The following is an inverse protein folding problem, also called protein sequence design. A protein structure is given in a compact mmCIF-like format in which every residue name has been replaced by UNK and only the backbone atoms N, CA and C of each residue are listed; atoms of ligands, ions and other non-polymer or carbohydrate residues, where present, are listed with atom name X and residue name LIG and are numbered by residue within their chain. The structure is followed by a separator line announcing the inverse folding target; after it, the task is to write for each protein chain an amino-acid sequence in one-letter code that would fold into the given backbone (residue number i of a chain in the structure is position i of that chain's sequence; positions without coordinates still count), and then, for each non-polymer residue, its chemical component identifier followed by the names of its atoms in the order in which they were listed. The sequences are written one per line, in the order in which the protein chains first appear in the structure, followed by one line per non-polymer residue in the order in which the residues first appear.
data_IF_838653120471
#
_entry.id   IF_838653120471
#
_cell.length_a   1.000
_cell.length_b   1.000
_cell.length_c   1.000
_cell.angle_alpha   90.00
_cell.angle_beta   90.00
_cell.angle_gamma   90.00
#
_symmetry.space_group_name_H-M   'P 1'
#
loop_
_entity.id
_entity.type
_entity.pdbx_description
1 polymer ?
#
# COMPACT_ATOMS: atom_id res chain seq x y z
N UNK A 1 34.20 -4.20 21.03
CA UNK A 1 33.67 -5.76 20.60
C UNK A 1 32.39 -5.25 19.80
N UNK A 2 32.43 -5.86 18.32
CA UNK A 2 31.55 -5.82 17.38
C UNK A 2 30.01 -6.34 18.08
N UNK A 3 29.04 -5.81 18.56
CA UNK A 3 27.99 -6.24 18.91
C UNK A 3 27.00 -6.76 17.69
N UNK A 4 27.42 -6.42 16.44
CA UNK A 4 26.37 -7.10 15.70
C UNK A 4 27.12 -7.94 15.02
N UNK A 5 28.22 -8.29 15.22
CA UNK A 5 28.76 -9.65 15.02
C UNK A 5 28.53 -10.98 15.50
N UNK A 6 28.04 -10.85 16.75
CA UNK A 6 28.05 -11.72 18.08
C UNK A 6 26.95 -12.46 18.15
N UNK A 7 25.67 -11.85 17.83
CA UNK A 7 24.21 -12.50 17.41
C UNK A 7 24.22 -12.67 16.04
N UNK A 8 24.78 -12.80 15.10
CA UNK A 8 25.16 -13.07 13.65
C UNK A 8 25.51 -14.64 13.83
N UNK A 9 26.73 -15.10 14.75
CA UNK A 9 27.31 -15.95 15.43
C UNK A 9 26.46 -16.87 15.70
N UNK A 10 25.28 -16.33 16.67
CA UNK A 10 25.00 -16.82 17.46
C UNK A 10 23.86 -17.53 16.53
N UNK A 11 23.01 -16.77 15.52
CA UNK A 11 22.02 -17.31 14.67
C UNK A 11 22.62 -18.12 13.64
N UNK A 12 24.03 -18.31 13.28
CA UNK A 12 24.56 -19.34 12.58
C UNK A 12 24.45 -20.48 13.11
N UNK A 13 24.73 -20.30 14.25
CA UNK A 13 24.64 -21.88 15.56
C UNK A 13 23.54 -22.25 15.49
N UNK A 14 22.32 -21.45 15.53
CA UNK A 14 21.14 -21.80 15.37
C UNK A 14 20.71 -22.69 14.01
N UNK A 15 21.14 -21.90 12.96
CA UNK A 15 20.89 -22.76 11.56
C UNK A 15 21.20 -23.90 11.27
N UNK A 16 22.34 -24.58 12.19
CA UNK A 16 22.90 -25.66 12.18
C UNK A 16 24.16 -25.94 11.36
N UNK A 17 24.74 -24.62 11.22
CA UNK A 17 26.57 -24.21 10.30
C UNK A 17 26.61 -25.55 10.51
N UNK A 18 27.77 -26.02 9.73
CA UNK A 18 28.24 -27.52 9.56
C UNK A 18 29.65 -27.18 9.40
N UNK A 19 29.92 -25.56 9.85
CA UNK A 19 31.47 -25.24 9.79
C UNK A 19 31.85 -25.83 11.15
N UNK A 20 33.21 -26.11 10.68
CA UNK A 20 34.55 -26.56 11.73
C UNK A 20 34.47 -25.80 12.91
N UNK A 21 34.14 -24.37 13.11
CA UNK A 21 34.42 -23.29 14.24
C UNK A 21 32.91 -23.63 14.93
N UNK A 22 31.66 -23.78 14.05
CA UNK A 22 30.07 -24.06 14.86
C UNK A 22 30.48 -25.33 15.94
N UNK A 23 31.26 -26.45 15.60
CA UNK A 23 31.09 -27.33 16.06
C UNK A 23 32.49 -27.74 17.45
N UNK A 24 33.18 -26.51 17.18
CA UNK A 24 34.56 -26.36 17.79
C UNK A 24 33.80 -25.37 19.01
N UNK A 25 32.53 -24.41 19.09
CA UNK A 25 31.97 -23.71 19.58
C UNK A 25 30.59 -24.50 20.50
N UNK A 26 30.01 -25.45 20.14
CA UNK A 26 29.28 -26.34 20.19
C UNK A 26 29.58 -27.08 21.15
N UNK A 27 30.71 -27.65 21.10
CA UNK A 27 31.40 -28.84 22.36
C UNK A 27 31.85 -27.48 23.26
N UNK A 28 32.44 -26.83 22.94
CA UNK A 28 33.61 -26.11 24.03
C UNK A 28 32.29 -25.54 25.09
N UNK A 29 31.20 -25.04 24.40
CA UNK A 29 30.66 -23.99 25.38
C UNK A 29 29.14 -24.71 25.67
N UNK A 30 28.42 -25.80 24.75
CA UNK A 30 27.41 -26.22 24.74
C UNK A 30 27.44 -27.58 25.43
N UNK A 31 28.45 -28.35 24.87
CA UNK A 31 28.39 -29.89 25.36
C UNK A 31 27.45 -30.68 24.55
N UNK A 32 27.53 -30.17 23.54
CA UNK A 32 26.66 -31.08 22.61
C UNK A 32 24.56 -30.44 22.80
N UNK A 33 24.97 -29.67 23.78
CA UNK A 33 23.11 -29.64 24.08
C UNK A 33 22.72 -28.32 22.82
N UNK A 34 21.35 -28.37 22.81
CA UNK A 34 20.64 -27.62 22.00
C UNK A 34 20.99 -25.59 22.43
N UNK A 35 21.24 -24.79 21.35
CA UNK A 35 21.15 -23.71 21.43
C UNK A 35 20.51 -22.72 22.07
N UNK A 36 18.73 -23.23 21.83
CA UNK A 36 17.61 -22.56 22.08
C UNK A 36 17.37 -22.62 23.38
N UNK A 37 18.04 -23.79 23.94
CA UNK A 37 17.44 -23.38 25.98
C UNK A 37 18.27 -23.32 26.75
N UNK A 38 19.89 -22.29 26.40
CA UNK A 38 20.78 -21.88 27.32
C UNK A 38 20.41 -21.15 27.92
N UNK A 39 20.05 -21.25 29.35
CA UNK A 39 20.33 -20.41 30.66
C UNK A 39 21.51 -19.49 30.78
N UNK A 40 21.66 -18.29 29.95
CA UNK A 40 22.66 -17.57 29.99
C UNK A 40 23.55 -17.03 31.26
N UNK A 41 22.26 -17.21 32.65
CA UNK A 41 21.80 -16.69 33.77
C UNK A 41 22.54 -18.22 34.71
N UNK A 42 23.05 -18.81 34.73
CA UNK A 42 23.00 -20.06 35.51
C UNK A 42 24.27 -20.50 34.53
N UNK A 43 25.52 -20.10 34.82
CA UNK A 43 27.15 -20.78 35.10
C UNK A 43 27.82 -20.94 34.19
N UNK A 44 28.87 -20.96 34.55
CA UNK A 44 30.34 -21.16 34.15
C UNK A 44 30.69 -20.21 33.92
N UNK A 45 32.30 -19.38 33.73
CA UNK A 45 32.78 -18.01 33.61
C UNK A 45 32.69 -17.59 32.28
N UNK A 46 31.65 -17.11 31.77
CA UNK A 46 31.44 -16.96 30.65
C UNK A 46 32.13 -15.56 29.59
N UNK A 47 33.07 -15.49 28.65
CA UNK A 47 33.96 -14.45 28.31
C UNK A 47 32.68 -13.62 27.80
N UNK A 48 33.18 -12.23 27.94
CA UNK A 48 32.13 -11.41 27.49
C UNK A 48 31.39 -11.27 25.84
N UNK A 49 32.40 -12.11 25.09
CA UNK A 49 32.14 -12.50 23.89
C UNK A 49 31.01 -14.07 23.73
N UNK A 50 31.25 -15.26 24.46
CA UNK A 50 29.93 -15.91 24.44
C UNK A 50 28.65 -15.36 25.44
N UNK A 51 28.61 -14.73 26.24
CA UNK A 51 27.63 -13.91 26.28
C UNK A 51 26.86 -12.96 25.09
N UNK A 52 27.70 -12.64 23.94
CA UNK A 52 26.66 -11.79 23.13
C UNK A 52 26.61 -12.47 22.12
N UNK A 53 27.14 -13.96 22.18
CA UNK A 53 26.67 -14.74 21.26
C UNK A 53 25.59 -15.62 21.76
N UNK A 54 25.55 -15.51 23.09
CA UNK A 54 23.99 -16.00 23.55
C UNK A 54 22.88 -15.05 22.96
N UNK A 55 23.35 -13.88 23.45
CA UNK A 55 21.80 -12.93 22.67
C UNK A 55 21.27 -13.07 21.15
N UNK A 56 22.37 -13.67 20.34
CA UNK A 56 21.99 -14.67 19.21
C UNK A 56 20.57 -15.46 19.25
N UNK A 57 20.72 -15.85 20.42
CA UNK A 57 19.49 -17.00 20.95
C UNK A 57 18.36 -16.54 20.70
N UNK A 58 18.68 -15.43 21.66
CA UNK A 58 17.43 -14.30 21.87
C UNK A 58 16.45 -13.38 20.44
N UNK A 59 17.59 -13.41 19.70
CA UNK A 59 17.99 -12.62 18.63
C UNK A 59 16.71 -13.07 17.24
N UNK A 60 15.44 -12.03 17.07
CA UNK A 60 14.62 -12.35 16.17
C UNK A 60 14.32 -11.02 15.41
N UNK A 61 13.61 -11.25 13.91
CA UNK A 61 14.02 -10.27 13.55
C UNK A 61 13.01 -9.52 13.63
N UNK A 62 11.78 -9.64 15.08
CA UNK A 62 11.12 -8.70 15.45
C UNK A 62 11.88 -7.60 16.63
N UNK A 63 12.96 -8.39 17.66
CA UNK A 63 14.23 -7.51 18.15
C UNK A 63 15.03 -6.60 16.91
N UNK A 64 15.72 -7.18 15.89
CA UNK A 64 16.14 -6.72 15.07
C UNK A 64 15.99 -4.78 14.89
N UNK A 65 14.41 -5.63 13.87
CA UNK A 65 13.34 -4.42 14.02
C UNK A 65 13.18 -3.33 14.74
N UNK A 66 13.00 -4.20 16.09
CA UNK A 66 12.71 -2.93 16.92
C UNK A 66 14.07 -2.47 17.33
N UNK A 67 14.95 -2.57 18.05
CA UNK A 67 16.52 -2.09 17.66
C UNK A 67 16.87 -0.96 16.53
N UNK A 68 16.85 -1.52 15.39
CA UNK A 68 16.53 -0.77 14.22
C UNK A 68 15.53 0.96 14.62
N UNK A 69 13.96 0.45 14.61
CA UNK A 69 13.09 1.48 15.48
C UNK A 69 13.29 2.09 16.14
N UNK A 70 14.06 1.47 17.22
CA UNK A 70 14.05 2.06 18.63
C UNK A 70 15.18 3.36 18.81
N UNK A 71 16.28 2.60 17.65
CA UNK A 71 17.70 3.82 17.36
C UNK A 71 17.47 5.02 16.50
N UNK A 72 15.98 5.09 15.66
CA UNK A 72 15.90 6.30 15.23
C UNK A 72 15.17 6.50 16.28
N UNK A 73 14.92 8.06 17.22
CA UNK A 73 13.76 8.24 17.80
C UNK A 73 12.14 8.40 17.08
N UNK A 74 11.35 7.47 17.03
CA UNK A 74 10.36 7.23 16.26
C UNK A 74 9.51 8.33 17.71
N UNK A 75 9.17 9.06 17.36
CA UNK A 75 7.66 9.96 17.63
C UNK A 75 6.49 8.48 17.71
N UNK A 76 6.41 7.89 18.86
CA UNK A 76 5.61 7.26 18.99
C UNK A 76 4.15 7.61 18.95
N UNK A 77 3.26 8.29 17.75
CA UNK A 77 2.00 9.05 17.72
C UNK A 77 1.15 7.93 18.33
N UNK A 78 -0.41 8.42 18.76
CA UNK A 78 -1.21 7.62 19.31
C UNK A 78 -1.83 7.83 18.16
N UNK A 79 -1.59 7.04 16.95
CA UNK A 79 -2.28 6.79 15.73
C UNK A 79 -3.56 6.35 16.02
N UNK A 80 -4.23 5.33 16.84
CA UNK A 80 -5.64 4.64 17.08
C UNK A 80 -6.42 5.35 16.53
N UNK A 81 -6.63 6.65 17.38
CA UNK A 81 -7.73 8.20 16.82
C UNK A 81 -7.79 8.18 15.51
N UNK A 82 -6.93 7.93 14.71
CA UNK A 82 -7.30 7.69 13.12
C UNK A 82 -8.54 6.95 12.50
N UNK A 83 -8.49 5.62 12.71
CA UNK A 83 -9.24 4.83 12.52
C UNK A 83 -11.12 4.93 13.44
N UNK A 84 -10.68 5.77 13.93
CA UNK A 84 -12.09 6.74 14.96
C UNK A 84 -13.00 7.67 14.04
N UNK A 85 -12.27 8.54 12.99
CA UNK A 85 -12.58 9.47 12.30
C UNK A 85 -13.77 9.04 11.31
N UNK A 86 -14.34 9.73 11.07
CA UNK A 86 -15.42 9.22 10.17
C UNK A 86 -15.23 9.54 8.77
N UNK A 87 -13.96 8.93 8.49
CA UNK A 87 -13.44 9.47 7.07
C UNK A 87 -13.56 8.15 6.64
N UNK A 88 -13.34 8.83 4.89
CA UNK A 88 -13.32 7.37 4.01
C UNK A 88 -11.72 6.87 3.94
N UNK A 89 -11.60 5.35 3.98
CA UNK A 89 -10.58 4.64 4.91
C UNK A 89 -9.41 4.74 3.92
N UNK A 90 -9.46 5.76 2.76
CA UNK A 90 -8.13 6.09 1.76
C UNK A 90 -7.58 7.25 2.70
N UNK A 91 -8.51 7.81 2.48
CA UNK A 91 -8.02 9.39 3.93
C UNK A 91 -7.33 9.01 5.35
N UNK A 92 -7.93 7.80 6.04
CA UNK A 92 -7.74 6.94 7.50
C UNK A 92 -6.06 6.68 6.93
N UNK A 93 -6.11 5.63 5.89
CA UNK A 93 -4.72 5.34 5.32
C UNK A 93 -3.53 6.04 5.34
N UNK A 94 -3.89 7.19 4.33
CA UNK A 94 -3.17 8.47 4.03
C UNK A 94 -2.36 9.03 5.61
N UNK A 95 -3.34 9.53 6.60
CA UNK A 95 -3.03 10.00 7.53
C UNK A 95 -2.34 9.32 8.65
N UNK A 96 -3.02 7.53 8.69
CA UNK A 96 -1.55 6.74 9.34
C UNK A 96 -0.16 6.68 8.60
N UNK A 97 0.02 6.54 7.72
CA UNK A 97 1.36 7.29 7.03
C UNK A 97 2.08 8.42 7.40
N UNK A 98 1.01 9.07 6.95
CA UNK A 98 1.33 10.61 7.43
C UNK A 98 2.10 11.01 9.04
N UNK A 99 1.34 10.36 10.11
CA UNK A 99 1.42 10.75 11.09
C UNK A 99 2.83 9.56 11.14
N UNK A 100 2.89 8.50 11.01
CA UNK A 100 4.25 7.86 11.17
C UNK A 100 5.65 8.59 10.84
N UNK A 101 5.44 10.09 9.40
CA UNK A 101 6.38 10.49 9.12
C UNK A 101 6.88 9.27 7.77
N UNK A 102 5.70 8.70 7.13
CA UNK A 102 6.46 7.48 5.96
C UNK A 102 5.83 7.71 4.80
N UNK A 103 5.26 9.69 4.81
CA UNK A 103 4.83 9.60 3.41
C UNK A 103 5.89 9.51 2.47
N UNK A 104 6.22 8.71 1.31
CA UNK A 104 7.00 9.10 0.43
C UNK A 104 7.15 10.01 -0.66
N UNK A 105 8.18 11.17 0.50
CA UNK A 105 8.37 12.48 -0.02
C UNK A 105 9.73 12.10 -1.06
N UNK A 106 10.32 13.15 -1.65
CA UNK A 106 11.31 12.87 -2.76
C UNK A 106 12.90 12.79 -1.65
N UNK A 107 12.84 13.93 -0.20
CA UNK A 107 13.29 13.44 0.65
C UNK A 107 13.64 12.09 1.29
N UNK A 108 12.19 11.64 1.49
CA UNK A 108 12.31 9.90 1.88
C UNK A 108 12.74 8.95 0.54
N UNK A 109 12.16 8.96 -0.45
CA UNK A 109 13.01 8.27 -1.86
C UNK A 109 14.32 8.85 -1.57
N UNK A 110 14.74 9.65 -1.61
CA UNK A 110 16.37 9.63 -1.80
C UNK A 110 16.94 9.25 -0.42
N UNK A 111 16.81 9.06 0.96
CA UNK A 111 17.51 8.67 2.09
C UNK A 111 17.05 7.16 2.03
N UNK A 112 15.93 6.39 0.96
CA UNK A 112 15.69 4.99 0.69
C UNK A 112 16.51 4.76 -0.43
N UNK A 113 17.09 5.58 -1.34
CA UNK A 113 18.01 5.43 -2.54
C UNK A 113 17.35 5.19 -3.72
N UNK A 114 15.96 5.49 -3.66
CA UNK A 114 14.87 5.15 -4.99
C UNK A 114 14.78 6.67 -5.88
N UNK A 115 15.74 7.61 -4.81
CA UNK A 115 15.65 8.90 -6.32
C UNK A 115 16.82 9.44 -5.73
N UNK A 116 17.50 10.44 -6.58
CA UNK A 116 18.54 11.26 -6.79
C UNK A 116 18.51 12.51 -6.41
N UNK A 117 16.90 13.30 -6.70
CA UNK A 117 16.93 14.70 -6.37
C UNK A 117 15.87 14.71 -4.96
N UNK A 118 15.69 15.43 -3.80
CA UNK A 118 15.08 15.51 -3.13
C UNK A 118 14.19 16.93 -2.90
N UNK A 119 14.50 17.55 -4.40
CA UNK A 119 13.67 19.03 -4.83
C UNK A 119 11.85 18.73 -4.71
N UNK A 120 11.00 19.35 -4.54
CA UNK A 120 9.72 19.96 -4.33
C UNK A 120 9.47 19.62 -6.15
N UNK A 121 8.83 18.79 -6.39
CA UNK A 121 8.77 18.77 -8.27
C UNK A 121 7.36 19.63 -8.33
N UNK A 122 6.60 20.40 -7.01
CA UNK A 122 5.31 21.09 -7.18
C UNK A 122 5.93 23.07 -7.53
N UNK A 123 6.65 23.56 -6.67
CA UNK A 123 7.43 24.24 -6.62
C UNK A 123 8.85 24.73 -7.20
N UNK A 124 9.42 23.74 -7.35
CA UNK A 124 10.25 23.56 -8.24
C UNK A 124 11.80 24.41 -7.28
N UNK A 125 11.44 24.25 -5.94
CA UNK A 125 12.48 24.71 -4.99
C UNK A 125 11.94 24.34 -3.34
N UNK A 126 13.49 23.97 -2.86
CA UNK A 126 13.47 23.14 -1.64
C UNK A 126 13.43 21.96 -1.67
N UNK A 127 13.25 21.31 -0.38
CA UNK A 127 13.42 19.83 -0.57
C UNK A 127 12.37 19.75 0.23
N UNK A 128 11.70 18.69 -0.60
CA UNK A 128 10.47 17.87 -0.12
C UNK A 128 10.59 16.90 0.70
N UNK A 129 9.96 17.42 2.38
CA UNK A 129 9.89 17.03 2.84
C UNK A 129 8.13 16.87 3.27
N UNK A 130 7.58 16.37 4.95
CA UNK A 130 6.29 16.39 5.11
C UNK A 130 6.11 18.01 5.31
N UNK A 131 7.24 18.89 5.73
CA UNK A 131 6.37 20.23 6.62
C UNK A 131 6.36 21.11 4.98
N UNK A 132 7.38 20.86 3.90
CA UNK A 132 7.30 21.36 2.97
C UNK A 132 6.11 21.55 2.12
N UNK A 133 5.56 19.73 1.77
CA UNK A 133 4.82 19.26 1.19
C UNK A 133 3.36 19.77 1.29
N UNK A 134 3.38 19.91 2.72
CA UNK A 134 1.86 20.60 3.59
C UNK A 134 1.84 21.81 3.90
N UNK A 135 2.44 22.31 4.47
CA UNK A 135 2.79 24.07 5.20
C UNK A 135 3.37 24.86 4.06
N UNK A 136 4.86 24.40 3.88
CA UNK A 136 5.57 25.56 2.89
C UNK A 136 6.01 25.99 1.68
N UNK A 137 5.19 24.85 0.62
CA UNK A 137 5.21 24.76 -0.43
C UNK A 137 4.23 25.99 -1.10
N UNK A 138 4.45 26.51 -2.18
CA UNK A 138 4.10 27.67 -2.74
C UNK A 138 2.35 27.33 -2.96
N UNK A 139 2.41 26.16 -3.15
CA UNK A 139 1.40 25.27 -4.29
C UNK A 139 0.54 24.64 -2.52
N UNK A 140 0.97 24.04 -1.76
CA UNK A 140 0.27 24.20 -0.44
C UNK A 140 -0.39 25.47 0.16
N UNK A 141 0.60 26.38 0.34
CA UNK A 141 -0.03 27.99 0.66
C UNK A 141 -1.19 28.14 0.12
N UNK A 142 -1.06 28.20 -1.10
CA UNK A 142 -2.28 28.25 -2.13
C UNK A 142 -3.28 27.92 -1.33
N UNK A 143 -3.33 26.76 -1.29
CA UNK A 143 -5.01 25.85 -1.02
C UNK A 143 -5.22 26.56 -0.07
N UNK A 144 -4.29 26.55 1.12
CA UNK A 144 -4.28 26.65 2.47
C UNK A 144 -5.07 28.77 2.41
N UNK A 145 -4.60 29.17 2.09
CA UNK A 145 -5.22 30.72 1.73
C UNK A 145 -6.58 31.04 1.03
N UNK A 146 -6.63 29.87 -0.02
CA UNK A 146 -8.12 29.82 -0.88
C UNK A 146 -8.95 29.29 0.73
N UNK A 147 -8.21 28.30 1.47
CA UNK A 147 -9.45 27.60 2.00
C UNK A 147 -9.40 28.60 3.50
N UNK A 148 -8.75 29.50 3.94
CA UNK A 148 -8.93 30.18 5.03
C UNK A 148 -9.98 31.63 4.39
N UNK A 149 -10.10 32.25 3.31
CA UNK A 149 -10.80 33.13 3.37
C UNK A 149 -11.92 32.57 2.94
N UNK A 150 -12.22 31.59 2.70
CA UNK A 150 -13.46 30.55 2.59
C UNK A 150 -14.24 30.51 4.26
N UNK A 151 -13.39 29.96 4.88
CA UNK A 151 -13.60 29.70 6.74
C UNK A 151 -12.55 30.53 7.52
N UNK A 152 -13.75 31.09 8.64
CA UNK A 152 -13.21 31.68 9.85
C UNK A 152 -12.20 31.04 10.42
N UNK A 153 -11.67 30.14 10.29
CA UNK A 153 -10.36 29.39 11.21
C UNK A 153 -9.10 29.41 10.04
N UNK A 154 -8.13 29.80 10.91
CA UNK A 154 -6.53 29.43 10.44
C UNK A 154 -5.96 29.45 12.01
N UNK A 155 -5.27 27.90 11.57
CA UNK A 155 -4.93 27.41 12.80
C UNK A 155 -3.23 27.93 12.16
N UNK A 156 -2.53 28.22 13.31
CA UNK A 156 -1.24 28.82 12.47
C UNK A 156 -0.28 28.13 12.55
N UNK A 157 0.57 27.65 11.82
CA UNK A 157 1.84 26.77 12.15
C UNK A 157 3.04 27.17 12.89
N UNK A 158 2.90 27.11 14.13
CA UNK A 158 4.24 27.32 14.61
C UNK A 158 5.45 26.28 14.95
N UNK A 159 5.92 25.88 13.47
CA UNK A 159 6.89 25.11 13.55
C UNK A 159 7.09 23.65 13.94
N UNK A 160 6.33 23.38 14.69
CA UNK A 160 6.17 22.09 14.99
C UNK A 160 4.98 21.15 14.31
N UNK A 161 5.37 19.86 13.21
CA UNK A 161 4.85 19.69 12.50
C UNK A 161 3.40 18.42 13.00
N UNK A 162 4.13 18.05 14.49
CA UNK A 162 3.53 16.86 15.01
C UNK A 162 2.67 17.59 16.04
N UNK A 163 2.73 18.30 16.47
CA UNK A 163 1.77 19.60 17.21
C UNK A 163 0.43 20.30 16.47
N UNK A 164 1.46 20.29 15.53
CA UNK A 164 0.11 20.88 14.49
C UNK A 164 -0.83 20.19 13.55
N UNK A 165 -0.67 18.66 13.43
CA UNK A 165 -1.67 18.16 13.45
C UNK A 165 -2.22 17.42 14.38
N UNK A 166 -1.82 16.97 15.59
CA UNK A 166 -2.31 16.69 16.60
C UNK A 166 -3.56 17.67 16.97
N UNK A 167 -3.44 18.72 17.22
CA UNK A 167 -4.52 19.97 17.58
C UNK A 167 -5.44 19.72 16.48
N UNK A 168 -5.19 20.06 15.50
CA UNK A 168 -6.01 19.75 13.85
C UNK A 168 -6.78 18.99 14.05
N UNK A 169 -6.42 17.63 13.89
CA UNK A 169 -6.94 16.41 14.18
C UNK A 169 -8.16 16.03 14.69
N UNK A 170 -7.97 16.51 16.12
CA UNK A 170 -8.43 16.65 17.07
C UNK A 170 -9.72 17.45 17.43
N UNK A 171 -9.16 18.75 16.43
CA UNK A 171 -10.55 19.54 16.79
C UNK A 171 -11.93 19.41 16.14
N UNK A 172 -13.17 19.63 16.94
CA UNK A 172 -13.90 19.17 16.57
C UNK A 172 -15.27 20.84 16.78
N UNK A 173 -14.62 21.32 16.36
CA UNK A 173 -15.46 22.93 16.01
C UNK A 173 -16.03 22.64 14.75
N UNK A 174 -16.93 23.83 14.58
CA UNK A 174 -17.76 23.60 13.24
C UNK A 174 -17.10 24.79 12.63
N UNK A 175 -16.65 24.79 11.13
CA UNK A 175 -16.40 25.71 10.43
C UNK A 175 -17.90 25.67 9.14
N UNK A 176 -17.52 26.45 8.05
CA UNK A 176 -18.65 26.81 7.66
C UNK A 176 -19.62 25.31 7.09
N UNK A 177 -20.89 25.97 7.01
CA UNK A 177 -21.96 25.00 6.56
C UNK A 177 -21.72 23.70 7.45
N UNK A 178 -21.57 23.43 8.88
CA UNK A 178 -21.24 22.56 10.03
C UNK A 178 -20.79 21.26 9.51
N UNK A 179 -19.12 22.06 8.87
CA UNK A 179 -18.54 20.79 8.43
C UNK A 179 -17.49 20.81 9.82
N UNK A 180 -17.42 19.67 10.65
CA UNK A 180 -16.14 19.25 11.47
C UNK A 180 -14.87 20.35 11.35
N UNK A 181 -14.29 20.98 12.01
CA UNK A 181 -12.47 21.46 11.59
C UNK A 181 -11.84 19.89 10.74
N UNK A 182 -11.80 18.98 12.37
CA UNK A 182 -10.78 18.30 11.49
C UNK A 182 -11.29 17.26 10.40
N UNK A 183 -12.48 17.24 10.34
CA UNK A 183 -12.63 16.81 8.52
C UNK A 183 -12.07 17.67 7.94
N UNK A 184 -12.41 18.75 7.34
CA UNK A 184 -12.35 20.14 6.61
C UNK A 184 -10.41 19.50 6.45
N UNK A 185 -9.95 19.96 7.73
CA UNK A 185 -8.30 19.72 7.74
C UNK A 185 -7.71 18.51 7.26
N UNK A 186 -8.56 16.98 7.42
CA UNK A 186 -8.10 16.08 6.99
C UNK A 186 -7.77 16.35 5.07
N UNK A 187 -9.10 16.55 5.26
CA UNK A 187 -9.56 16.52 3.25
C UNK A 187 -8.55 17.22 2.83
N UNK A 188 -8.17 18.39 3.40
CA UNK A 188 -7.34 19.37 3.17
C UNK A 188 -6.01 18.74 2.66
N UNK A 189 -5.70 17.96 3.71
CA UNK A 189 -4.18 17.50 3.46
C UNK A 189 -3.94 16.04 2.75
N UNK A 190 -5.39 15.49 2.35
CA UNK A 190 -5.31 14.80 1.33
C UNK A 190 -5.21 14.90 -0.19
N UNK A 191 -6.13 16.16 -0.24
CA UNK A 191 -6.34 17.10 -1.56
C UNK A 191 -4.59 17.40 -1.85
N UNK A 192 -4.05 17.60 -1.36
CA UNK A 192 -2.36 18.30 -1.18
C UNK A 192 -1.87 17.20 -1.47
N UNK A 193 -1.95 15.99 -1.10
CA UNK A 193 -1.08 15.19 -1.76
C UNK A 193 -1.77 14.56 -2.92
N UNK A 194 -3.16 13.69 -3.21
CA UNK A 194 -3.41 13.61 -4.11
C UNK A 194 -3.16 14.72 -5.26
N UNK A 195 -3.00 16.22 -5.36
CA UNK A 195 -2.81 17.16 -6.39
C UNK A 195 -1.58 17.12 -6.53
N UNK A 196 -0.91 16.62 -5.62
CA UNK A 196 0.59 16.29 -5.76
C UNK A 196 1.14 15.16 -6.45
N UNK A 197 0.60 14.12 -6.40
CA UNK A 197 0.82 13.28 -7.19
C UNK A 197 0.24 13.38 -8.43
N UNK A 198 -0.50 13.77 -8.79
CA UNK A 198 -0.84 14.18 -10.31
C UNK A 198 -0.43 15.11 -11.12
N UNK A 199 0.17 15.93 -10.29
CA UNK A 199 1.62 16.55 -10.50
C UNK A 199 2.94 15.89 -11.60
N UNK A 200 2.83 14.91 -10.53
CA UNK A 200 4.61 14.50 -11.39
C UNK A 200 4.09 13.25 -12.11
N UNK A 201 2.65 12.46 -11.89
CA UNK A 201 1.93 11.13 -12.64
C UNK A 201 1.45 11.73 -13.93
N UNK A 202 0.76 12.73 -14.05
CA UNK A 202 0.37 13.33 -15.46
C UNK A 202 0.91 14.59 -15.34
N UNK A 203 1.49 14.89 -16.64
CA UNK A 203 1.98 15.48 -17.58
C UNK A 203 1.34 16.96 -17.68
N UNK A 204 -0.14 16.32 -17.72
CA UNK A 204 -1.30 17.35 -18.65
C UNK A 204 -2.31 17.97 -17.39
N UNK A 205 -1.65 17.65 -16.01
CA UNK A 205 -2.19 17.96 -15.00
C UNK A 205 -2.49 19.55 -14.44
N UNK A 206 -3.69 20.45 -14.72
CA UNK A 206 -3.96 21.54 -13.87
C UNK A 206 -4.49 21.27 -12.93
N UNK A 207 -3.96 22.86 -12.20
CA UNK A 207 -4.30 22.77 -10.20
C UNK A 207 -5.93 23.20 -11.03
N UNK A 208 -6.94 22.81 -10.28
CA UNK A 208 -8.49 23.42 -10.28
C UNK A 208 -8.44 25.00 -10.10
N UNK A 209 -8.98 25.81 -10.52
CA UNK A 209 -9.18 27.45 -10.61
C UNK A 209 -10.15 27.54 -9.29
N UNK A 210 -10.88 26.70 -8.62
CA UNK A 210 -11.75 26.97 -7.39
C UNK A 210 -11.36 25.87 -6.25
N UNK A 211 -10.59 25.97 -5.68
CA UNK A 211 -10.47 24.71 -4.55
C UNK A 211 -10.68 25.01 -3.31
N UNK A 212 -11.34 25.80 -3.06
CA UNK A 212 -12.21 25.60 -1.97
C UNK A 212 -13.81 25.39 -2.38
N UNK A 213 -14.20 25.15 -3.49
CA UNK A 213 -15.34 24.82 -3.79
C UNK A 213 -15.34 23.22 -4.02
N UNK A 214 -14.25 22.39 -4.37
CA UNK A 214 -13.97 21.23 -4.29
C UNK A 214 -13.48 20.57 -3.24
N UNK A 215 -13.24 21.12 -2.43
CA UNK A 215 -13.10 20.85 -0.93
C UNK A 215 -13.88 20.40 0.03
N UNK A 216 -14.74 21.91 -0.62
CA UNK A 216 -15.86 22.18 0.44
C UNK A 216 -17.13 20.93 0.14
N UNK A 217 -17.35 20.86 -1.22
CA UNK A 217 -18.24 20.00 -1.54
C UNK A 217 -18.42 18.56 -1.17
N UNK A 218 -16.89 18.15 -0.88
CA UNK A 218 -16.33 17.04 -0.91
C UNK A 218 -16.47 16.75 0.84
N UNK A 219 -16.58 18.06 1.63
CA UNK A 219 -16.24 17.76 2.90
C UNK A 219 -18.31 17.74 2.90
N UNK A 220 -18.87 18.47 2.49
CA UNK A 220 -20.51 18.14 2.71
C UNK A 220 -20.87 17.03 2.44
N UNK A 221 -20.41 15.84 1.23
CA UNK A 221 -20.75 14.67 0.75
C UNK A 221 -20.47 13.70 2.13
N UNK A 222 -18.70 13.98 2.29
CA UNK A 222 -18.93 13.31 3.37
C UNK A 222 -19.23 13.11 4.60
N UNK A 223 -19.92 14.52 5.24
CA UNK A 223 -20.87 15.31 6.27
C UNK A 223 -21.99 14.20 5.83
N UNK A 224 -22.99 14.52 4.73
CA UNK A 224 -24.45 13.80 4.58
C UNK A 224 -23.93 12.42 4.41
N UNK A 225 -22.89 11.61 3.78
CA UNK A 225 -22.91 9.90 3.85
C UNK A 225 -22.54 9.80 5.55
N UNK A 226 -22.18 10.62 6.64
CA UNK A 226 -21.82 10.54 7.55
C UNK A 226 -22.94 10.25 8.64
N UNK A 227 -24.01 11.16 8.13
CA UNK A 227 -25.54 11.36 8.87
C UNK A 227 -26.80 9.91 8.47
N UNK A 228 -26.31 9.82 7.17
CA UNK A 228 -27.06 8.59 6.42
C UNK A 228 -26.33 7.26 6.98
N UNK A 229 -25.12 7.09 7.21
CA UNK A 229 -24.65 5.48 8.10
C UNK A 229 -24.68 5.56 9.28
N UNK A 230 -26.12 6.30 10.17
CA UNK A 230 -26.29 5.05 11.59
C UNK A 230 -27.64 4.76 11.18
N UNK A 231 -27.88 4.10 9.94
CA UNK A 231 -28.68 3.04 9.27
C UNK A 231 -28.27 2.15 8.02
N UNK A 232 -26.81 1.89 8.53
CA UNK A 232 -25.87 0.53 8.03
C UNK A 232 -25.19 -0.29 8.45
N UNK A 233 -25.91 -1.47 8.62
CA UNK A 233 -25.22 -2.79 9.14
C UNK A 233 -23.78 -2.60 8.29
N UNK A 234 -22.91 -2.72 8.99
CA UNK A 234 -21.37 -2.71 8.76
C UNK A 234 -21.19 -4.38 8.28
N UNK A 235 -21.40 -4.65 7.13
CA UNK A 235 -21.16 -6.03 6.49
C UNK A 235 -19.32 -6.28 6.78
N UNK A 236 -19.20 -7.28 7.36
CA UNK A 236 -18.04 -7.79 7.69
C UNK A 236 -17.90 -8.71 6.30
N UNK A 237 -17.14 -8.32 4.83
CA UNK A 237 -17.17 -9.48 4.11
C UNK A 237 -15.66 -9.81 4.09
N UNK A 238 -15.76 -11.35 4.52
CA UNK A 238 -14.45 -11.68 4.67
C UNK A 238 -13.95 -12.09 2.82
N UNK A 239 -12.90 -11.21 2.69
CA UNK A 239 -11.92 -11.03 1.71
C UNK A 239 -11.22 -12.33 1.53
N UNK A 240 -11.50 -13.45 1.19
CA UNK A 240 -10.45 -14.96 0.84
C UNK A 240 -10.81 -15.34 -0.17
N UNK A 241 -9.87 -15.89 -0.66
CA UNK A 241 -9.74 -16.71 -2.26
C UNK A 241 -10.99 -17.86 -2.06
N UNK A 242 -12.13 -17.56 -3.12
CA UNK A 242 -12.91 -18.68 -2.72
C UNK A 242 -12.33 -19.52 -3.86
N UNK A 243 -12.26 -20.98 -3.46
CA UNK A 243 -11.98 -21.87 -4.50
C UNK A 243 -13.32 -22.21 -5.58
N UNK A 244 -12.97 -22.46 -6.69
CA UNK A 244 -14.02 -22.97 -7.71
C UNK A 244 -14.25 -24.71 -6.89
N UNK A 245 -15.76 -24.95 -7.61
CA UNK A 245 -16.17 -26.31 -7.16
C UNK A 245 -15.69 -27.01 -7.80
N UNK A 246 -15.63 -28.13 -7.20
CA UNK A 246 -14.99 -29.91 -8.13
C UNK A 246 -15.53 -29.57 -9.44
N UNK A 247 -14.20 -29.98 -10.36
CA UNK A 247 -14.70 -29.91 -11.76
C UNK A 247 -14.43 -28.78 -12.52
N UNK A 248 -14.51 -27.67 -11.89
CA UNK A 248 -14.38 -25.92 -12.49
C UNK A 248 -12.69 -26.00 -12.05
N UNK A 249 -12.14 -24.33 -12.95
CA UNK A 249 -11.00 -24.29 -12.94
C UNK A 249 -11.13 -22.51 -12.53
N UNK A 250 -10.54 -22.06 -12.05
CA UNK A 250 -10.93 -20.42 -11.87
C UNK A 250 -9.66 -19.87 -12.65
N UNK A 251 -10.33 -19.27 -13.55
CA UNK A 251 -9.03 -17.80 -14.37
C UNK A 251 -9.21 -16.58 -13.87
N UNK A 252 -8.50 -16.04 -12.95
CA UNK A 252 -8.14 -14.67 -12.64
C UNK A 252 -6.98 -14.80 -13.31
N UNK A 253 -7.01 -12.68 -14.16
CA UNK A 253 -7.16 -12.27 -15.27
C UNK A 253 -6.86 -10.69 -14.91
N UNK A 254 -5.93 -10.24 -14.65
CA UNK A 254 -4.90 -9.11 -14.42
C UNK A 254 -4.07 -8.25 -15.24
N UNK A 255 -4.01 -7.06 -15.53
CA UNK A 255 -3.27 -5.87 -16.09
C UNK A 255 -2.58 -5.17 -15.51
N UNK A 256 -1.63 -5.17 -15.81
CA UNK A 256 -0.23 -4.04 -15.61
C UNK A 256 0.13 -3.00 -16.45
N UNK A 257 -0.06 -1.46 -16.42
CA UNK A 257 0.67 -0.86 -17.16
C UNK A 257 1.95 -0.58 -16.78
N UNK A 258 2.87 -0.28 -17.77
CA UNK A 258 4.89 -0.12 -17.62
C UNK A 258 4.31 1.09 -18.03
N UNK A 259 5.11 2.50 -17.57
CA UNK A 259 4.97 3.79 -17.88
C UNK A 259 6.18 4.34 -19.10
N UNK A 260 6.94 3.10 -19.48
CA UNK A 260 8.15 3.69 -20.36
C UNK A 260 7.28 4.23 -21.97
N UNK A 261 6.77 3.31 -22.06
CA UNK A 261 6.26 3.27 -23.70
C UNK A 261 4.29 2.85 -23.46
N UNK A 262 3.79 2.97 -22.93
CA UNK A 262 2.44 2.16 -22.85
C UNK A 262 2.25 1.12 -23.34
N UNK A 263 3.34 -0.21 -22.88
CA UNK A 263 3.06 -1.09 -22.94
C UNK A 263 2.00 -1.60 -22.11
N UNK A 264 1.29 -2.31 -22.15
CA UNK A 264 0.09 -3.10 -21.21
C UNK A 264 0.62 -4.27 -21.56
N UNK A 265 0.97 -4.97 -20.14
CA UNK A 265 1.05 -6.15 -19.87
C UNK A 265 0.40 -7.19 -18.99
N UNK A 266 -0.61 -7.87 -19.77
CA UNK A 266 -1.46 -9.06 -19.07
C UNK A 266 -1.13 -10.37 -19.00
N UNK A 267 -1.27 -10.42 -17.61
CA UNK A 267 -0.97 -12.07 -16.63
C UNK A 267 -2.60 -12.12 -16.49
N UNK A 268 -2.38 -13.65 -16.13
CA UNK A 268 -3.45 -14.80 -15.70
C UNK A 268 -2.99 -15.93 -14.79
N UNK A 269 -3.52 -16.18 -14.43
CA UNK A 269 -3.58 -17.52 -13.58
C UNK A 269 -4.79 -18.34 -13.23
N UNK A 270 -4.51 -20.02 -13.72
CA UNK A 270 -5.80 -20.99 -13.85
C UNK A 270 -5.02 -22.05 -12.84
N UNK A 271 -6.54 -22.02 -11.64
CA UNK A 271 -6.26 -23.08 -10.70
C UNK A 271 -7.31 -23.72 -10.66
N UNK A 272 -6.99 -24.94 -9.56
CA UNK A 272 -8.06 -25.98 -9.70
C UNK A 272 -9.26 -25.70 -7.99
N UNK A 273 -9.89 -26.15 -7.70
CA UNK A 273 -10.97 -26.50 -6.56
C UNK A 273 -9.51 -26.87 -4.93
N UNK A 274 -8.75 -27.17 -5.56
CA UNK A 274 -7.65 -27.66 -4.18
C UNK A 274 -6.51 -26.51 -4.03
N UNK A 275 -7.06 -25.26 -4.35
CA UNK A 275 -5.84 -24.46 -4.66
C UNK A 275 -4.46 -24.28 -5.09
N UNK A 276 -4.53 -25.81 -6.22
CA UNK A 276 -3.37 -25.84 -6.92
C UNK A 276 -2.57 -24.85 -8.15
N UNK A 277 -2.18 -24.72 -8.28
CA UNK A 277 -1.43 -23.92 -9.41
C UNK A 277 -1.33 -24.35 -11.07
N UNK A 278 -2.66 -24.32 -11.71
CA UNK A 278 -2.17 -25.20 -13.13
C UNK A 278 -1.45 -24.61 -13.74
N UNK A 279 -1.91 -23.74 -14.30
CA UNK A 279 -0.97 -22.71 -15.27
C UNK A 279 -1.00 -21.39 -15.21
N UNK A 280 -0.18 -20.45 -16.02
CA UNK A 280 0.20 -19.07 -16.03
C UNK A 280 0.68 -18.69 -17.40
N UNK A 281 -0.07 -17.37 -17.71
CA UNK A 281 0.49 -16.53 -19.39
C UNK A 281 0.86 -15.34 -18.67
N UNK A 282 2.02 -14.88 -19.17
CA UNK A 282 2.43 -13.30 -19.42
C UNK A 282 2.43 -12.81 -20.50
N UNK A 283 1.22 -11.67 -21.17
CA UNK A 283 1.55 -11.05 -22.15
C UNK A 283 2.14 -9.68 -22.58
N UNK A 284 3.17 -9.26 -22.88
CA UNK A 284 3.30 -7.66 -23.32
C UNK A 284 2.82 -7.97 -25.06
N UNK A 285 1.97 -7.06 -25.09
CA UNK A 285 1.39 -6.08 -26.25
C UNK A 285 1.33 -4.93 -25.96
N UNK A 286 1.71 -3.98 -27.40
CA UNK A 286 1.33 -3.05 -27.73
C UNK A 286 -0.35 -2.60 -27.23
N UNK A 287 -0.81 -2.54 -26.35
CA UNK A 287 -2.35 -2.21 -26.52
C UNK A 287 -1.98 -1.06 -26.32
N UNK A 288 -3.51 0.14 -26.73
CA UNK A 288 -3.77 1.27 -26.49
C UNK A 288 -4.38 1.51 -25.75
N UNK A 289 -4.97 0.50 -24.75
CA UNK A 289 -5.98 0.67 -23.85
C UNK A 289 -6.23 0.00 -22.62
N UNK A 290 -6.24 -0.01 -21.71
CA UNK A 290 -6.40 -0.87 -20.28
C UNK A 290 -7.80 -1.73 -20.67
N UNK A 291 -8.85 -1.26 -20.88
CA UNK A 291 -9.82 -2.38 -21.40
C UNK A 291 -9.59 -3.39 -22.46
N UNK A 292 -8.77 -2.56 -23.55
CA UNK A 292 -8.65 -3.36 -24.81
C UNK A 292 -7.33 -4.81 -24.38
N UNK A 293 -6.42 -4.42 -23.09
CA UNK A 293 -5.31 -5.11 -22.92
C UNK A 293 -6.39 -6.55 -22.06
N UNK A 294 -6.72 -6.23 -20.48
CA UNK A 294 -7.87 -6.74 -20.39
C UNK A 294 -8.86 -8.15 -20.80
N UNK A 295 -9.27 -7.26 -22.02
CA UNK A 295 -10.17 -8.42 -22.98
C UNK A 295 -9.27 -9.28 -23.40
N UNK A 296 -8.24 -8.56 -24.13
CA UNK A 296 -6.68 -9.67 -24.71
C UNK A 296 -6.40 -10.70 -23.75
N UNK A 297 -6.35 -10.22 -22.28
CA UNK A 297 -6.05 -11.31 -21.71
C UNK A 297 -6.85 -12.14 -21.42
N UNK A 298 -8.21 -11.70 -21.02
CA UNK A 298 -9.19 -12.91 -20.98
C UNK A 298 -8.94 -13.82 -22.18
N UNK A 299 -9.56 -13.41 -22.97
CA UNK A 299 -9.39 -13.99 -24.46
C UNK A 299 -8.27 -15.17 -24.31
N UNK A 300 -6.98 -14.94 -24.05
CA UNK A 300 -6.03 -15.85 -24.24
C UNK A 300 -6.01 -17.01 -22.94
N UNK A 301 -6.15 -16.48 -21.89
CA UNK A 301 -6.50 -16.90 -20.58
C UNK A 301 -7.86 -18.46 -20.97
N UNK A 302 -8.79 -17.82 -21.43
CA UNK A 302 -10.00 -18.61 -21.42
C UNK A 302 -9.76 -19.60 -23.34
N UNK A 303 -8.93 -19.50 -24.14
CA UNK A 303 -8.13 -20.34 -25.08
C UNK A 303 -7.55 -20.79 -24.46
N UNK A 304 -6.24 -20.88 -23.48
CA UNK A 304 -5.62 -21.88 -22.56
C UNK A 304 -6.61 -23.02 -22.03
N UNK A 305 -7.35 -22.22 -21.21
CA UNK A 305 -8.36 -23.15 -20.02
C UNK A 305 -8.61 -24.38 -21.56
N UNK A 306 -9.02 -23.82 -22.52
CA UNK A 306 -9.89 -24.41 -23.73
C UNK A 306 -8.65 -25.54 -24.32
N UNK A 307 -7.68 -24.92 -24.24
CA UNK A 307 -6.53 -26.23 -25.14
C UNK A 307 -6.13 -27.10 -24.23
N UNK A 308 -6.08 -26.79 -22.62
CA UNK A 308 -5.57 -27.80 -21.02
C UNK A 308 -6.72 -28.68 -21.51
N UNK A 309 -8.11 -28.90 -22.37
CA UNK A 309 -9.45 -29.56 -21.83
C UNK A 309 -10.45 -29.26 -21.01
N UNK A 310 -9.97 -28.19 -20.38
CA UNK A 310 -11.17 -27.35 -19.38
C UNK A 310 -12.30 -26.67 -20.26
N UNK A 311 -13.39 -27.01 -19.50
CA UNK A 311 -14.81 -26.81 -20.21
C UNK A 311 -16.06 -26.46 -19.04
N UNK A 312 -14.90 -25.91 -18.03
CA UNK A 312 -15.89 -25.56 -16.52
C UNK A 312 -15.02 -24.44 -15.97
N UNK A 313 -15.30 -23.22 -16.62
CA UNK A 313 -14.38 -22.24 -16.07
C UNK A 313 -14.96 -21.14 -15.39
N UNK A 314 -14.43 -20.34 -14.43
CA UNK A 314 -15.05 -19.85 -13.30
C UNK A 314 -13.61 -18.49 -13.70
N UNK A 315 -14.10 -17.55 -14.26
CA UNK A 315 -13.12 -16.08 -14.46
C UNK A 315 -13.84 -15.06 -13.31
N UNK A 316 -12.61 -14.50 -12.82
CA UNK A 316 -13.20 -13.29 -12.13
C UNK A 316 -11.68 -12.35 -12.38
N UNK A 317 -12.37 -10.88 -12.40
CA UNK A 317 -11.68 -10.13 -13.45
C UNK A 317 -12.23 -8.95 -12.31
N UNK A 318 -10.82 -8.35 -12.06
CA UNK A 318 -10.97 -6.64 -11.26
C UNK A 318 -11.52 -5.92 -11.70
N UNK A 319 -11.58 -5.59 -13.09
CA UNK A 319 -12.68 -4.51 -13.99
C UNK A 319 -13.70 -4.82 -14.24
N UNK A 320 -14.42 -3.51 -13.64
CA UNK A 320 -16.16 -3.65 -13.95
C UNK A 320 -16.01 -3.68 -15.41
N UNK A 321 -15.52 -2.20 -16.34
CA UNK A 321 -15.63 -2.33 -17.86
C UNK A 321 -15.43 -3.17 -18.30
N UNK A 322 -14.71 -4.10 -17.96
CA UNK A 322 -14.52 -5.43 -18.63
C UNK A 322 -16.30 -6.21 -18.96
N UNK A 323 -16.27 -6.50 -17.38
CA UNK A 323 -17.69 -7.49 -17.30
C UNK A 323 -18.98 -6.65 -17.82
N UNK A 324 -19.07 -4.95 -17.99
CA UNK A 324 -20.26 -4.41 -18.75
C UNK A 324 -19.89 -4.70 -19.68
N UNK A 325 -18.96 -4.85 -20.63
CA UNK A 325 -18.92 -4.93 -22.12
C UNK A 325 -19.33 -6.39 -22.44
N UNK A 326 -18.70 -7.39 -21.58
CA UNK A 326 -18.94 -8.60 -22.33
C UNK A 326 -20.45 -8.58 -22.33
N UNK A 327 -21.45 -8.59 -20.91
CA UNK A 327 -22.28 -8.83 -20.39
C UNK A 327 -23.58 -7.85 -21.92
N UNK A 328 -23.12 -6.66 -22.41
CA UNK A 328 -24.00 -6.07 -23.49
C UNK A 328 -23.32 -7.15 -24.72
N UNK A 329 -22.04 -7.39 -24.83
CA UNK A 329 -21.29 -8.29 -26.16
C UNK A 329 -22.41 -8.99 -26.38
N UNK A 330 -23.30 -9.82 -25.90
CA UNK A 330 -24.28 -11.02 -25.67
C UNK A 330 -25.27 -10.40 -26.63
N UNK A 331 -25.56 -9.00 -26.67
CA UNK A 331 -26.89 -8.58 -27.47
C UNK A 331 -26.74 -7.72 -28.98
N UNK A 332 -25.69 -7.19 -29.15
CA UNK A 332 -25.56 -6.05 -29.82
C UNK A 332 -24.33 -6.03 -31.05
N UNK A 333 -23.21 -7.08 -30.84
CA UNK A 333 -21.53 -6.12 -31.17
C UNK A 333 -21.15 -7.17 -32.85
N UNK A 334 -20.71 -6.44 -33.80
CA UNK A 334 -20.08 -6.57 -34.60
C UNK A 334 -19.01 -8.17 -34.92
N UNK A 335 -19.33 -9.30 -35.45
CA UNK A 335 -18.63 -10.57 -35.53
C UNK A 335 -17.11 -10.87 -35.49
N UNK A 336 -15.88 -9.68 -35.15
CA UNK A 336 -14.63 -9.17 -35.07
C UNK A 336 -14.12 -8.69 -33.73
N UNK A 337 -14.79 -8.26 -33.04
CA UNK A 337 -14.33 -7.41 -31.89
C UNK A 337 -13.66 -8.17 -31.07
N UNK A 338 -12.57 -7.66 -30.35
CA UNK A 338 -12.13 -8.58 -29.14
C UNK A 338 -13.67 -9.19 -28.03
N UNK A 339 -14.50 -8.79 -27.78
CA UNK A 339 -15.52 -8.74 -26.99
C UNK A 339 -16.19 -10.02 -28.05
N UNK A 340 -16.40 -9.71 -29.24
CA UNK A 340 -17.16 -11.15 -29.71
C UNK A 340 -16.44 -12.15 -29.93
N UNK A 341 -15.04 -12.60 -29.38
CA UNK A 341 -14.38 -13.09 -29.61
C UNK A 341 -14.57 -13.85 -28.16
N UNK A 342 -14.25 -12.74 -27.41
CA UNK A 342 -14.37 -13.54 -25.79
C UNK A 342 -15.85 -14.38 -25.94
N UNK A 343 -16.64 -13.81 -26.04
CA UNK A 343 -18.16 -14.48 -25.97
C UNK A 343 -17.79 -15.62 -26.53
N UNK A 344 -17.70 -15.52 -28.17
CA UNK A 344 -17.63 -16.97 -28.31
C UNK A 344 -16.64 -18.18 -27.76
N UNK A 345 -15.76 -18.08 -27.61
CA UNK A 345 -15.08 -19.00 -26.45
C UNK A 345 -16.10 -19.27 -25.16
N UNK A 346 -16.72 -18.32 -24.64
CA UNK A 346 -17.38 -18.31 -23.49
C UNK A 346 -18.59 -19.57 -23.66
N UNK A 347 -19.12 -19.55 -25.23
CA UNK A 347 -20.12 -20.24 -25.90
C UNK A 347 -19.51 -21.73 -25.63
N UNK A 348 -18.59 -21.90 -25.66
CA UNK A 348 -17.85 -23.66 -25.94
C UNK A 348 -17.16 -23.97 -24.11
N UNK A 349 -16.74 -23.31 -23.74
CA UNK A 349 -16.38 -23.43 -22.11
C UNK A 349 -17.49 -22.55 -21.21
#
# INVERSE_FOLDING_TARGET
MNQALLPKIGWQILQNDNGIWCHLLKHKYLNNKSFTNLDLSKGIVCSSTWRGVGQGAEFSIKTAFKGYLDAEIMHVWQWHFVWKLKLPPQIQHFLWVLLHGKVLTNKQRCMHGIGFDASCPKCQSGIENIDHLLIRCRDSITVWVDIAKSASSSSSFLGNIDAWLAENLHNNELVNDNVPSFLQFAVVLWFLRKWGCSKVFDANFMFPQSLHLIINSFCKDLVEANFASNSMTVCTISVAWDTPSEGYVKLNVDDGCTGELGSITVGGVLSDHLKSWLRDFVLSRGSRSALEAELQGLFEGLKMAWKKGFSKVVVEIDSMSVIHHIAKATNENHPYSASSRVVSLCSLI
#
